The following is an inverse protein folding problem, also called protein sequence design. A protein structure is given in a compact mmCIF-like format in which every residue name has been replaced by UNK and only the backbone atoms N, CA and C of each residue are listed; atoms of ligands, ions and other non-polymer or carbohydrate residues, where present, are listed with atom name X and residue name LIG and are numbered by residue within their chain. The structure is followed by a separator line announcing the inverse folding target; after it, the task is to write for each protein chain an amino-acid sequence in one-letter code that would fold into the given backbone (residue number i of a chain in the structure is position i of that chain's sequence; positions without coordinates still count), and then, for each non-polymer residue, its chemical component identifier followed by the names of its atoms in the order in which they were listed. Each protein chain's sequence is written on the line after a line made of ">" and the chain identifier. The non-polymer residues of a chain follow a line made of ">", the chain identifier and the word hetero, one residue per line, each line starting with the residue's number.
data_IF_395612800644
#
_entry.id   IF_395612800644
#
_cell.length_a   1.000
_cell.length_b   1.000
_cell.length_c   1.000
_cell.angle_alpha   90.00
_cell.angle_beta   90.00
_cell.angle_gamma   90.00
#
_symmetry.space_group_name_H-M   'P 1'
#
loop_
_entity.id
_entity.type
_entity.pdbx_description
1 polymer ?
#
# COMPACT_ATOMS: atom_id res chain seq x y z
N UNK A 1 3.92 4.63 4.44
CA UNK A 1 3.95 6.07 5.09
C UNK A 1 4.91 5.81 6.91
N UNK A 2 4.58 5.06 7.38
CA UNK A 2 5.39 4.21 8.99
C UNK A 2 5.54 5.59 9.75
N UNK A 3 3.41 6.01 9.70
CA UNK A 3 3.55 6.98 10.75
C UNK A 3 4.10 6.09 12.17
N UNK A 4 4.25 6.99 13.19
CA UNK A 4 4.77 7.01 14.46
C UNK A 4 4.33 7.60 15.47
N UNK A 5 3.42 8.00 16.42
CA UNK A 5 2.58 8.59 17.17
C UNK A 5 2.80 8.69 18.41
N UNK A 6 1.64 7.46 17.95
CA UNK A 6 1.69 6.93 19.85
C UNK A 6 2.43 5.73 20.42
N UNK A 7 2.70 4.80 19.33
CA UNK A 7 3.98 3.68 19.46
C UNK A 7 5.22 4.89 20.36
N UNK A 8 5.88 3.83 21.35
CA UNK A 8 6.97 4.71 21.74
C UNK A 8 8.60 4.22 20.92
N UNK A 9 9.62 5.37 21.08
CA UNK A 9 10.72 4.73 20.14
C UNK A 9 10.87 6.06 19.09
N UNK A 10 12.12 5.25 18.23
CA UNK A 10 11.83 6.01 17.26
C UNK A 10 11.95 5.03 15.96
N UNK A 11 11.90 5.84 14.63
CA UNK A 11 11.49 4.62 13.83
C UNK A 11 12.57 3.82 13.38
N UNK A 12 12.44 2.66 12.66
CA UNK A 12 13.55 1.78 12.47
C UNK A 12 14.90 1.84 11.64
N UNK A 13 14.49 2.81 11.01
CA UNK A 13 14.98 3.51 9.76
C UNK A 13 15.43 5.17 10.20
N UNK A 14 16.34 6.10 10.25
CA UNK A 14 16.78 7.17 10.64
C UNK A 14 15.93 8.13 9.42
N UNK A 15 16.01 7.69 8.33
CA UNK A 15 15.29 8.41 7.16
C UNK A 15 13.86 8.26 6.97
N UNK A 16 13.35 7.66 7.77
CA UNK A 16 11.50 7.75 8.35
C UNK A 16 11.17 8.82 9.41
N UNK A 17 10.56 9.91 8.96
CA UNK A 17 10.32 10.93 9.34
C UNK A 17 9.08 10.57 10.21
N UNK A 18 8.87 9.63 10.73
CA UNK A 18 7.94 8.54 11.31
C UNK A 18 7.18 10.04 12.13
N UNK A 19 7.38 10.67 12.85
CA UNK A 19 6.89 11.43 13.70
C UNK A 19 6.59 13.25 13.08
N UNK A 20 6.85 12.96 11.89
CA UNK A 20 6.57 14.01 11.08
C UNK A 20 5.54 13.66 10.28
N UNK A 21 5.04 12.64 10.24
CA UNK A 21 4.14 12.24 9.29
C UNK A 21 2.19 12.66 9.68
N UNK A 22 2.09 13.46 10.75
CA UNK A 22 0.70 14.55 10.79
C UNK A 22 0.83 15.66 10.21
N UNK A 23 2.31 16.18 10.30
CA UNK A 23 2.18 17.29 9.66
C UNK A 23 1.97 17.03 7.90
N UNK A 24 2.79 16.23 7.61
CA UNK A 24 2.89 15.76 6.17
C UNK A 24 1.38 15.37 5.60
N UNK A 25 0.29 15.13 6.46
CA UNK A 25 -0.49 14.32 6.23
C UNK A 25 -1.02 15.82 6.04
N UNK A 26 -1.43 16.38 6.64
CA UNK A 26 -2.20 17.92 6.78
C UNK A 26 -1.95 18.92 5.54
N UNK A 27 -0.60 18.91 4.86
CA UNK A 27 -0.11 19.60 3.67
C UNK A 27 -0.41 18.53 2.61
N UNK A 28 -0.48 17.25 2.65
CA UNK A 28 -0.96 16.51 1.58
C UNK A 28 -2.68 16.88 1.51
N UNK A 29 -3.61 16.80 2.65
CA UNK A 29 -4.65 17.03 2.42
C UNK A 29 -5.34 18.63 1.97
N UNK A 30 -4.31 19.83 1.94
CA UNK A 30 -4.50 20.99 1.68
C UNK A 30 -4.48 20.76 -0.19
N UNK A 31 -3.58 19.85 -0.21
CA UNK A 31 -3.19 19.49 -2.04
C UNK A 31 -4.31 18.68 -2.31
N UNK A 32 -4.73 17.34 -1.77
CA UNK A 32 -5.95 16.98 -2.26
C UNK A 32 -6.85 17.83 -2.05
N UNK A 33 -7.29 18.96 -1.85
CA UNK A 33 -8.57 19.81 -2.21
C UNK A 33 -8.30 20.92 -3.74
N UNK A 34 -7.11 20.65 -3.83
CA UNK A 34 -6.76 21.59 -5.39
C UNK A 34 -6.82 20.53 -6.01
N UNK A 35 -5.91 19.44 -5.60
CA UNK A 35 -5.90 18.16 -7.03
C UNK A 35 -7.43 17.73 -7.20
N UNK A 36 -8.44 17.55 -6.50
CA UNK A 36 -9.65 17.03 -6.64
C UNK A 36 -9.57 15.52 -7.10
N UNK A 37 -8.82 14.41 -6.20
CA UNK A 37 -8.94 13.26 -6.96
C UNK A 37 -10.13 12.32 -6.83
N UNK A 38 -10.40 11.47 -7.41
CA UNK A 38 -11.92 10.15 -7.45
C UNK A 38 -11.35 9.47 -6.21
N UNK A 39 -10.22 8.79 -5.75
CA UNK A 39 -9.34 8.04 -4.83
C UNK A 39 -7.94 8.40 -4.18
N UNK A 40 -8.23 8.05 -2.68
CA UNK A 40 -6.86 8.04 -2.16
C UNK A 40 -6.49 6.65 -2.31
N UNK A 41 -5.12 6.30 -2.68
CA UNK A 41 -4.13 4.61 -2.30
C UNK A 41 -3.31 4.96 -1.40
N UNK A 42 -3.15 3.73 -0.36
CA UNK A 42 -2.36 3.63 0.01
C UNK A 42 -1.59 2.44 0.48
N UNK A 43 -0.76 1.98 -0.35
CA UNK A 43 -0.20 0.96 -0.57
C UNK A 43 0.44 0.03 0.45
N UNK A 44 0.51 0.22 1.45
CA UNK A 44 0.79 -0.34 3.25
C UNK A 44 2.12 0.30 3.58
N UNK A 45 2.73 -0.13 5.00
CA UNK A 45 3.15 0.29 5.32
C UNK A 45 3.09 1.74 6.43
N UNK A 46 1.81 1.47 6.81
CA UNK A 46 1.16 2.56 7.22
C UNK A 46 1.77 3.33 8.97
N UNK A 47 2.23 2.10 9.34
CA UNK A 47 3.00 2.13 10.67
C UNK A 47 4.58 1.67 10.72
N UNK A 48 5.21 2.27 11.68
CA UNK A 48 6.47 1.66 11.54
C UNK A 48 6.78 0.76 13.13
N UNK A 49 5.67 -0.52 12.87
CA UNK A 49 5.84 -1.62 14.38
C UNK A 49 6.94 -2.21 14.25
N UNK A 50 7.67 -2.14 15.17
CA UNK A 50 8.59 -2.90 15.75
C UNK A 50 8.71 -4.60 15.43
N UNK A 51 9.77 -5.46 14.79
CA UNK A 51 9.27 -6.90 15.07
C UNK A 51 9.34 -7.65 16.07
N UNK A 52 9.92 -7.43 17.12
CA UNK A 52 9.08 -7.97 18.23
C UNK A 52 8.40 -7.89 18.64
N UNK A 53 7.55 -6.56 18.30
CA UNK A 53 6.00 -6.46 18.39
C UNK A 53 5.28 -7.28 17.78
N UNK A 54 5.55 -7.28 16.12
CA UNK A 54 4.84 -8.35 15.57
C UNK A 54 5.08 -10.08 15.84
N UNK A 55 6.03 -10.55 16.33
CA UNK A 55 6.66 -11.65 16.72
C UNK A 55 5.84 -11.96 18.24
N UNK A 56 4.96 -11.14 18.85
CA UNK A 56 4.26 -11.64 19.91
C UNK A 56 5.20 -10.71 21.21
N UNK A 57 6.22 -10.44 20.98
CA UNK A 57 7.22 -9.76 22.32
C UNK A 57 6.75 -8.41 22.18
N UNK A 58 8.19 -7.51 23.30
CA UNK A 58 7.85 -6.23 23.16
C UNK A 58 9.55 -5.62 23.23
N UNK A 59 10.17 -4.11 22.61
CA UNK A 59 11.30 -4.07 22.57
C UNK A 59 11.66 -3.43 23.90
N UNK A 60 10.91 -2.90 24.82
CA UNK A 60 10.75 -2.50 26.19
C UNK A 60 9.73 -2.93 27.44
N UNK A 61 10.05 -2.30 28.55
CA UNK A 61 9.03 -2.60 29.70
C UNK A 61 7.69 -3.14 29.90
N UNK A 62 6.70 -2.21 28.44
CA UNK A 62 5.10 -2.65 28.30
C UNK A 62 4.93 -3.55 27.58
N UNK A 63 3.93 -3.99 28.25
CA UNK A 63 2.93 -5.13 27.88
C UNK A 63 2.78 -5.31 26.30
N UNK A 64 3.02 -6.24 25.58
CA UNK A 64 2.57 -6.52 24.16
C UNK A 64 1.33 -6.10 23.64
N UNK A 65 0.00 -6.12 24.97
CA UNK A 65 -1.05 -5.44 25.04
C UNK A 65 -1.03 -3.85 24.90
N UNK A 66 -0.50 -3.12 25.28
CA UNK A 66 -0.02 -1.83 25.71
C UNK A 66 0.56 -1.08 23.85
N UNK A 67 1.53 -2.28 23.26
CA UNK A 67 2.11 -1.64 21.91
C UNK A 67 0.79 -2.25 20.88
N UNK A 68 0.15 -3.12 21.33
CA UNK A 68 -1.21 -3.30 20.04
C UNK A 68 -2.41 -2.06 20.20
N UNK A 69 -2.47 -1.64 21.70
CA UNK A 69 -3.16 -0.95 21.45
C UNK A 69 -2.57 0.90 21.17
N UNK A 70 -1.20 0.73 21.20
CA UNK A 70 -0.65 2.19 20.43
C UNK A 70 -0.43 2.10 18.83
N UNK A 71 -0.52 1.13 18.49
CA UNK A 71 -0.59 0.72 17.28
C UNK A 71 -2.11 0.90 16.64
N UNK A 72 -3.12 0.45 17.02
CA UNK A 72 -4.35 0.89 16.88
C UNK A 72 -4.68 2.40 16.87
N UNK A 73 -4.39 2.86 18.03
CA UNK A 73 -4.45 4.77 18.01
C UNK A 73 -3.81 5.38 16.56
N UNK A 74 -2.55 4.28 16.25
CA UNK A 74 -2.14 5.37 15.50
C UNK A 74 -2.67 4.78 14.10
N UNK A 75 -3.21 4.10 14.21
CA UNK A 75 -3.94 3.27 12.72
C UNK A 75 -4.84 4.44 12.60
N UNK A 76 -5.98 4.27 13.85
CA UNK A 76 -7.56 4.93 13.75
C UNK A 76 -6.97 6.92 13.46
N UNK A 77 -5.73 7.55 13.54
CA UNK A 77 -5.42 8.78 13.44
C UNK A 77 -5.31 8.60 11.85
N UNK A 78 -4.85 8.04 11.25
CA UNK A 78 -4.86 7.78 9.67
C UNK A 78 -5.76 7.17 8.95
N UNK A 79 -6.88 6.54 9.73
CA UNK A 79 -8.18 6.76 8.98
C UNK A 79 -8.80 7.81 9.56
N UNK A 80 -9.16 8.60 10.49
CA UNK A 80 -9.34 9.62 10.86
C UNK A 80 -9.00 10.70 9.96
N UNK A 81 -7.70 10.73 9.37
CA UNK A 81 -7.36 11.72 8.38
C UNK A 81 -7.92 11.39 6.95
N UNK A 82 -8.21 10.15 6.45
CA UNK A 82 -8.78 9.69 4.97
C UNK A 82 -10.20 10.36 5.63
N UNK A 83 -11.32 10.22 6.65
CA UNK A 83 -12.60 10.45 6.50
C UNK A 83 -12.79 11.61 6.61
N UNK A 84 -11.79 12.80 7.04
CA UNK A 84 -11.30 14.30 7.17
C UNK A 84 -11.60 14.48 5.79
N UNK A 85 -11.14 13.98 4.48
CA UNK A 85 -10.64 14.26 2.95
C UNK A 85 -11.92 14.46 2.36
N UNK A 86 -12.83 13.50 2.83
CA UNK A 86 -13.95 13.48 2.78
C UNK A 86 -13.79 12.68 0.88
N UNK A 87 -13.00 11.81 0.30
CA UNK A 87 -12.35 11.22 -0.86
C UNK A 87 -12.35 9.71 -0.61
N UNK A 88 -13.15 8.92 -1.35
CA UNK A 88 -12.99 7.76 -1.36
C UNK A 88 -11.59 7.14 -1.24
N UNK A 89 -11.45 5.95 -0.56
CA UNK A 89 -9.75 5.76 -0.35
C UNK A 89 -9.76 4.29 -0.14
N UNK A 90 -8.62 3.04 -0.73
CA UNK A 90 -8.30 1.88 -0.80
C UNK A 90 -7.48 2.31 0.02
N UNK A 91 -6.87 1.11 1.05
CA UNK A 91 -5.86 0.69 2.16
C UNK A 91 -5.23 -0.70 1.67
N UNK A 92 -4.27 -1.08 1.82
CA UNK A 92 -3.68 -2.59 2.00
C UNK A 92 -2.73 -2.56 3.26
N UNK A 93 -2.06 -2.96 4.33
CA UNK A 93 -1.50 -3.56 4.78
C UNK A 93 0.00 -3.84 4.43
N UNK A 94 1.24 -3.45 5.10
CA UNK A 94 2.60 -3.69 5.00
C UNK A 94 3.19 -4.48 5.54
N UNK A 95 4.88 -4.80 5.62
CA UNK A 95 5.26 -5.60 6.55
C UNK A 95 5.69 -4.58 7.54
N UNK A 96 5.89 -3.81 7.84
CA UNK A 96 5.86 -2.87 8.67
C UNK A 96 4.17 -2.50 10.14
N UNK A 97 3.15 -2.93 9.17
CA UNK A 97 1.82 -3.14 10.17
C UNK A 97 1.86 -4.09 10.91
N UNK A 98 1.11 -4.05 11.73
CA UNK A 98 0.34 -4.97 12.85
C UNK A 98 -1.12 -5.17 12.58
N UNK A 99 -0.99 -6.71 11.73
CA UNK A 99 -2.07 -7.20 11.00
C UNK A 99 -3.53 -7.13 11.54
N UNK A 100 -3.26 -7.56 12.88
CA UNK A 100 -4.67 -7.88 13.96
C UNK A 100 -5.29 -6.44 13.93
N UNK A 101 -4.32 -5.25 14.28
CA UNK A 101 -4.53 -3.89 14.79
C UNK A 101 -5.29 -3.42 13.42
N UNK A 102 -4.23 -3.47 12.25
CA UNK A 102 -4.99 -3.03 11.39
C UNK A 102 -6.12 -3.74 10.86
N UNK A 103 -6.27 -4.57 10.47
CA UNK A 103 -7.75 -5.45 10.74
C UNK A 103 -8.70 -4.96 11.54
N UNK A 104 -8.45 -4.29 12.50
CA UNK A 104 -9.78 -4.00 14.06
C UNK A 104 -10.04 -2.18 13.42
N UNK A 105 -9.26 -1.47 12.76
CA UNK A 105 -9.51 -0.44 12.31
C UNK A 105 -9.90 -0.12 10.56
N UNK A 106 -9.62 -0.94 9.84
CA UNK A 106 -9.85 -0.75 7.71
C UNK A 106 -10.40 -2.28 7.55
N UNK A 107 -11.31 -2.74 8.79
CA UNK A 107 -12.17 -3.66 8.13
C UNK A 107 -11.59 -5.13 7.22
N UNK A 108 -11.09 -6.49 7.46
CA UNK A 108 -10.75 -7.55 6.91
C UNK A 108 -12.44 -8.40 6.14
N UNK A 109 -11.64 -9.16 5.12
CA UNK A 109 -10.84 -8.72 4.34
C UNK A 109 -11.66 -8.01 2.99
N UNK A 110 -10.88 -7.02 2.45
CA UNK A 110 -10.50 -6.12 1.21
C UNK A 110 -11.44 -6.60 0.30
N UNK A 111 -13.26 -6.04 0.28
CA UNK A 111 -14.09 -6.35 -0.87
C UNK A 111 -13.76 -6.03 -1.87
N UNK A 112 -13.36 -6.19 -3.11
CA UNK A 112 -13.60 -5.03 -4.74
C UNK A 112 -14.57 -4.31 -4.45
N UNK A 113 -13.98 -2.49 -5.01
CA UNK A 113 -14.79 -1.47 -4.71
C UNK A 113 -14.64 -0.76 -5.93
N UNK A 114 -15.92 -0.71 -6.30
CA UNK A 114 -16.34 0.18 -7.75
C UNK A 114 -15.88 1.85 -7.57
N UNK A 115 -14.93 2.41 -7.61
CA UNK A 115 -14.89 4.13 -7.38
C UNK A 115 -14.46 4.49 -9.03
N UNK A 116 -15.05 5.28 -9.59
CA UNK A 116 -14.70 6.73 -10.96
C UNK A 116 -14.65 5.36 -11.75
N UNK A 117 -15.65 4.49 -12.20
CA UNK A 117 -14.90 3.59 -13.00
C UNK A 117 -14.25 2.09 -13.26
N UNK A 118 -13.57 2.14 -12.28
CA UNK A 118 -12.08 1.62 -11.76
C UNK A 118 -12.70 0.59 -10.78
N UNK A 119 -12.65 -0.97 -10.65
CA UNK A 119 -12.58 -1.82 -10.06
C UNK A 119 -11.47 -1.94 -8.80
N UNK A 120 -11.17 -1.77 -7.48
CA UNK A 120 -10.14 -1.93 -6.92
C UNK A 120 -10.06 -2.83 -6.35
N UNK A 121 -9.10 -3.72 -6.47
CA UNK A 121 -8.61 -5.02 -6.08
C UNK A 121 -7.56 -4.57 -4.94
N UNK A 122 -8.03 -4.87 -3.54
CA UNK A 122 -6.59 -5.06 -2.37
C UNK A 122 -6.54 -6.01 -1.93
N UNK A 123 -5.01 -6.38 -2.19
CA UNK A 123 -4.45 -7.64 -1.74
C UNK A 123 -3.45 -7.32 -0.84
N UNK A 124 -3.95 -8.49 0.62
CA UNK A 124 -2.97 -8.46 2.20
C UNK A 124 -2.37 -9.83 1.91
N UNK A 125 -0.84 -9.55 1.63
CA UNK A 125 -0.30 -10.76 1.07
C UNK A 125 0.66 -10.82 2.06
N UNK A 126 1.02 -12.23 2.63
CA UNK A 126 1.78 -12.69 3.32
C UNK A 126 3.53 -12.49 3.08
N UNK A 127 4.69 -12.67 3.91
CA UNK A 127 5.68 -13.05 3.93
C UNK A 127 6.08 -14.13 4.50
N UNK A 128 7.12 -15.32 3.37
CA UNK A 128 7.53 -16.44 3.45
C UNK A 128 8.15 -16.48 4.72
N UNK A 129 8.72 -17.57 5.21
CA UNK A 129 9.76 -17.79 6.76
C UNK A 129 10.98 -17.19 5.91
N UNK A 130 11.21 -17.23 4.34
CA UNK A 130 12.77 -16.63 3.84
C UNK A 130 12.29 -15.05 3.88
N UNK A 131 11.27 -14.32 4.20
CA UNK A 131 10.90 -13.10 3.89
C UNK A 131 10.93 -12.55 2.68
N UNK A 132 10.48 -13.39 1.64
CA UNK A 132 10.30 -12.85 0.53
C UNK A 132 8.26 -13.14 0.34
N UNK A 133 8.11 -11.59 -0.64
CA UNK A 133 6.72 -12.05 -0.34
C UNK A 133 5.86 -12.84 -0.99
N UNK A 134 4.47 -13.69 -0.63
CA UNK A 134 4.18 -14.58 -1.24
C UNK A 134 2.63 -14.68 -1.05
N UNK A 135 1.60 -15.14 -2.24
CA UNK A 135 0.26 -15.04 -2.87
C UNK A 135 -0.64 -16.54 -2.50
N UNK A 136 -0.67 -16.58 -1.55
CA UNK A 136 -1.18 -17.91 -1.40
C UNK A 136 -2.95 -18.40 -0.56
N UNK A 137 -3.64 -19.51 -0.52
CA UNK A 137 -4.38 -19.31 -0.45
C UNK A 137 -5.80 -18.43 -0.99
N UNK A 138 -6.37 -18.22 0.02
CA UNK A 138 -7.79 -17.14 -0.38
C UNK A 138 -7.39 -16.09 -1.45
N UNK A 139 -6.26 -15.39 -0.76
CA UNK A 139 -5.60 -14.40 -1.88
C UNK A 139 -4.92 -14.68 -2.68
N UNK A 140 -4.36 -15.58 -3.38
CA UNK A 140 -4.08 -15.85 -4.68
C UNK A 140 -5.94 -16.19 -5.26
N UNK A 141 -6.70 -17.02 -4.75
CA UNK A 141 -8.14 -17.51 -4.58
C UNK A 141 -8.34 -15.91 -5.75
N UNK A 142 -8.51 -15.19 -5.05
CA UNK A 142 -9.43 -13.40 -4.99
C UNK A 142 -8.02 -12.91 -5.91
N UNK A 143 -6.68 -13.04 -6.17
CA UNK A 143 -6.58 -12.79 -7.42
C UNK A 143 -7.06 -13.10 -8.87
N UNK A 144 -6.39 -14.71 -8.73
CA UNK A 144 -7.13 -15.00 -9.99
C UNK A 144 -9.01 -15.26 -10.02
N UNK A 145 -9.23 -15.50 -9.46
CA UNK A 145 -11.33 -14.71 -9.49
C UNK A 145 -11.08 -13.31 -10.31
N UNK A 146 -10.15 -12.25 -10.01
CA UNK A 146 -10.26 -11.18 -10.32
C UNK A 146 -10.19 -10.98 -11.71
N UNK A 147 -9.26 -11.94 -12.19
CA UNK A 147 -8.52 -11.85 -13.58
C UNK A 147 -9.44 -13.16 -14.39
N UNK A 148 -10.50 -13.33 -13.89
CA UNK A 148 -11.28 -14.58 -14.61
C UNK A 148 -12.39 -14.93 -14.38
N UNK A 149 -13.23 -14.32 -13.66
CA UNK A 149 -14.68 -14.24 -13.40
C UNK A 149 -14.87 -13.21 -14.44
N UNK A 150 -16.30 -13.60 -14.98
CA UNK A 150 -17.28 -12.53 -15.65
C UNK A 150 -17.52 -11.61 -14.45
N UNK A 151 -18.13 -11.56 -14.11
CA UNK A 151 -18.07 -10.51 -12.71
C UNK A 151 -17.32 -9.44 -12.80
N UNK A 152 -16.14 -9.49 -13.07
CA UNK A 152 -15.52 -8.90 -12.89
C UNK A 152 -14.63 -8.26 -14.20
N UNK A 153 -15.44 -8.49 -15.17
CA UNK A 153 -15.04 -8.03 -16.26
C UNK A 153 -15.41 -6.33 -16.92
N UNK A 154 -14.20 -5.82 -16.28
CA UNK A 154 -14.43 -4.39 -15.83
C UNK A 154 -12.87 -3.96 -15.85
N UNK A 155 -12.62 -2.60 -16.11
CA UNK A 155 -11.19 -2.08 -16.30
C UNK A 155 -10.61 -2.58 -14.81
N UNK A 156 -9.74 -2.66 -14.30
CA UNK A 156 -9.27 -3.05 -12.85
C UNK A 156 -8.09 -2.15 -12.26
N UNK A 157 -7.77 -1.80 -10.96
CA UNK A 157 -6.50 -1.75 -10.29
C UNK A 157 -6.23 -2.15 -9.11
N UNK A 158 -4.63 -3.07 -9.34
CA UNK A 158 -4.49 -3.94 -8.66
C UNK A 158 -4.17 -3.48 -7.41
N UNK A 159 -4.38 -3.17 -6.04
CA UNK A 159 -3.57 -2.70 -4.70
C UNK A 159 -2.98 -3.77 -4.02
N UNK A 160 -1.47 -3.59 -3.92
CA UNK A 160 -0.63 -4.28 -2.77
C UNK A 160 0.77 -3.50 -2.24
N UNK A 161 0.88 -4.23 -1.52
CA UNK A 161 2.21 -3.98 -0.82
C UNK A 161 3.41 -4.26 -1.40
N UNK A 162 3.39 -5.55 -1.94
CA UNK A 162 5.07 -5.74 -2.86
C UNK A 162 4.38 -5.84 -4.21
N UNK A 163 5.81 -5.86 -4.76
CA UNK A 163 5.79 -5.62 -6.15
C UNK A 163 5.68 -6.97 -7.29
N UNK A 164 5.65 -6.72 -8.29
CA UNK A 164 5.45 -7.82 -9.72
C UNK A 164 6.19 -7.12 -10.11
N UNK A 165 6.48 -6.28 -10.72
CA UNK A 165 7.31 -5.30 -11.55
C UNK A 165 7.79 -4.29 -11.49
N UNK A 166 8.65 -3.52 -12.20
CA UNK A 166 9.65 -3.95 -12.56
C UNK A 166 10.70 -4.96 -11.28
N UNK A 167 11.49 -6.06 -11.64
CA UNK A 167 12.47 -6.86 -10.68
C UNK A 167 13.68 -5.71 -10.12
N UNK A 168 13.62 -5.79 -9.20
CA UNK A 168 14.38 -5.64 -8.36
C UNK A 168 16.10 -5.99 -8.01
N UNK A 169 16.51 -6.15 -9.48
CA UNK A 169 17.66 -6.59 -9.85
C UNK A 169 18.96 -6.00 -8.91
N UNK A 170 19.55 -6.67 -8.17
CA UNK A 170 20.56 -6.37 -7.46
C UNK A 170 20.06 -5.94 -5.41
N UNK A 171 19.29 -5.74 -5.56
CA UNK A 171 18.47 -5.68 -4.03
C UNK A 171 17.57 -6.78 -3.32
N UNK A 172 17.70 -7.77 -4.01
CA UNK A 172 17.69 -8.77 -3.17
C UNK A 172 16.00 -9.28 -3.13
N UNK A 173 15.22 -10.40 -3.78
CA UNK A 173 14.11 -10.97 -3.57
C UNK A 173 12.86 -10.56 -2.24
N UNK A 174 13.22 -9.98 -1.49
CA UNK A 174 12.85 -9.59 -0.39
C UNK A 174 11.15 -8.17 -0.93
N UNK A 175 11.55 -7.83 -1.95
CA UNK A 175 10.66 -6.45 -2.28
C UNK A 175 9.47 -7.18 -4.00
N UNK A 176 9.95 -8.22 -3.62
CA UNK A 176 9.41 -8.94 -5.35
C UNK A 176 8.54 -10.37 -4.65
N UNK A 177 7.01 -10.97 -5.45
CA UNK A 177 7.02 -11.94 -5.17
C UNK A 177 7.50 -13.07 -5.24
N UNK A 178 7.91 -14.67 -4.27
CA UNK A 178 8.41 -15.62 -5.19
C UNK A 178 7.47 -16.24 -6.71
N UNK A 179 6.64 -15.46 -7.00
CA UNK A 179 5.46 -16.22 -8.23
C UNK A 179 5.22 -14.67 -8.92
N UNK A 180 6.08 -13.71 -8.87
CA UNK A 180 6.40 -12.73 -9.83
C UNK A 180 6.03 -12.99 -11.39
N UNK A 181 6.79 -13.87 -11.11
CA UNK A 181 6.65 -14.38 -12.85
C UNK A 181 5.27 -15.13 -13.77
N UNK A 182 4.85 -15.87 -13.05
CA UNK A 182 3.59 -16.58 -12.74
C UNK A 182 2.48 -15.30 -12.59
N UNK A 183 2.60 -14.46 -11.37
CA UNK A 183 1.73 -13.64 -11.65
C UNK A 183 1.98 -12.41 -12.85
N UNK A 184 2.96 -12.11 -13.43
CA UNK A 184 2.84 -11.17 -14.71
C UNK A 184 2.36 -11.77 -15.70
N UNK A 185 2.44 -13.24 -15.94
CA UNK A 185 1.77 -14.17 -17.03
C UNK A 185 0.58 -13.83 -17.06
N UNK A 186 0.24 -14.23 -15.78
CA UNK A 186 -1.42 -14.11 -15.68
C UNK A 186 -2.11 -12.61 -15.81
N UNK A 187 -1.38 -11.56 -15.36
CA UNK A 187 -1.80 -9.98 -15.75
C UNK A 187 -1.47 -10.07 -17.63
N UNK A 188 -0.71 -10.08 -18.30
CA UNK A 188 -0.69 -10.35 -19.49
C UNK A 188 -1.38 -10.89 -20.14
N UNK A 189 -2.37 -12.28 -19.81
CA UNK A 189 -3.22 -12.95 -20.22
C UNK A 189 -5.29 -12.07 -20.04
N UNK A 190 -4.66 -11.40 -19.03
CA UNK A 190 -6.06 -10.54 -18.68
C UNK A 190 -5.96 -9.20 -19.30
N UNK A 191 -6.87 -8.93 -20.11
CA UNK A 191 -7.50 -7.01 -20.83
C UNK A 191 -7.83 -6.49 -19.77
N UNK A 192 -7.93 -6.45 -18.10
CA UNK A 192 -8.88 -5.83 -17.42
C UNK A 192 -8.03 -5.26 -16.54
N UNK A 193 -6.95 -5.63 -16.41
CA UNK A 193 -6.10 -4.87 -15.49
C UNK A 193 -5.75 -3.82 -15.91
N UNK A 194 -5.77 -2.44 -15.82
CA UNK A 194 -4.56 -0.97 -16.20
C UNK A 194 -3.90 -0.68 -15.43
N UNK A 195 -3.74 -0.77 -13.73
CA UNK A 195 -2.43 -0.77 -12.94
C UNK A 195 -2.47 -1.57 -12.03
N UNK A 196 -0.90 -1.70 -11.81
CA UNK A 196 -0.83 -2.35 -10.35
C UNK A 196 0.02 -1.86 -9.10
N UNK A 197 -1.14 -1.28 -7.97
CA UNK A 197 -0.07 0.00 -7.68
C UNK A 197 0.10 -0.59 -6.37
N UNK A 198 1.52 -0.69 -5.85
CA UNK A 198 2.76 -1.00 -4.75
C UNK A 198 3.59 -0.49 -4.08
N UNK A 199 3.75 -0.81 -2.51
CA UNK A 199 4.78 -0.06 -2.06
C UNK A 199 6.05 -0.82 -1.44
N UNK A 200 6.47 -0.87 -0.51
CA UNK A 200 7.73 -1.39 -0.07
C UNK A 200 8.77 -1.31 -0.58
N UNK A 201 9.03 -0.39 -2.10
CA UNK A 201 10.86 -0.21 -2.30
C UNK A 201 10.60 1.31 -1.96
N UNK A 202 11.31 1.88 -1.24
CA UNK A 202 11.29 2.91 -1.19
C UNK A 202 11.54 3.95 -1.70
N UNK A 203 12.79 3.82 -2.67
CA UNK A 203 13.00 4.32 -3.77
C UNK A 203 12.14 5.08 -5.34
N UNK A 204 11.16 3.95 -5.21
CA UNK A 204 10.17 4.22 -5.85
C UNK A 204 10.27 3.30 -7.47
N UNK A 205 9.46 3.17 -8.32
CA UNK A 205 9.52 2.70 -9.48
C UNK A 205 8.47 2.77 -10.37
N UNK A 206 8.44 2.83 -11.62
CA UNK A 206 7.32 2.81 -12.52
C UNK A 206 7.59 2.26 -14.21
N UNK A 207 7.10 1.03 -14.30
CA UNK A 207 7.14 0.82 -15.61
C UNK A 207 6.01 0.15 -15.90
N UNK A 208 5.84 0.15 -17.24
CA UNK A 208 4.43 -0.28 -18.13
C UNK A 208 4.79 -1.80 -18.78
N UNK A 209 4.33 -2.84 -18.29
CA UNK A 209 4.73 -4.01 -19.16
C UNK A 209 3.27 -4.67 -19.62
N UNK A 210 3.54 -5.21 -20.91
CA UNK A 210 2.21 -5.72 -21.32
C UNK A 210 0.70 -4.93 -21.19
N UNK A 211 0.93 -3.70 -21.50
CA UNK A 211 0.01 -2.67 -21.44
C UNK A 211 -0.53 -2.35 -19.79
N UNK A 212 0.14 -2.98 -18.71
CA UNK A 212 -0.03 -2.96 -17.26
C UNK A 212 1.05 -1.80 -16.87
N UNK A 213 0.01 -0.69 -15.86
CA UNK A 213 1.35 0.17 -15.01
C UNK A 213 1.77 -0.57 -14.14
N UNK A 214 2.49 -0.97 -13.60
CA UNK A 214 3.27 -1.22 -12.64
C UNK A 214 3.92 -0.24 -11.69
N UNK A 215 3.70 0.61 -11.12
CA UNK A 215 3.79 1.61 -10.09
C UNK A 215 3.37 1.95 -8.82
N UNK A 216 4.97 2.76 -8.02
CA UNK A 216 5.03 2.54 -7.00
C UNK A 216 5.70 4.16 -6.40
N UNK A 217 5.18 5.32 -5.90
CA UNK A 217 5.77 5.99 -5.11
C UNK A 217 6.93 5.93 -4.89
N UNK A 218 7.90 7.12 -4.24
CA UNK A 218 8.95 6.84 -3.39
C UNK A 218 8.09 6.93 -1.66
N UNK A 219 8.68 6.63 -0.75
CA UNK A 219 8.58 6.21 0.58
C UNK A 219 7.93 7.86 0.80
N UNK A 220 6.66 7.62 1.17
CA UNK A 220 6.25 9.40 1.76
C UNK A 220 6.82 9.61 2.85
N UNK A 221 7.47 8.64 3.95
CA UNK A 221 7.68 8.98 5.16
C UNK A 221 9.39 9.18 4.98
N UNK A 222 9.53 9.76 3.53
CA UNK A 222 11.30 9.86 3.95
C UNK A 222 10.79 11.76 3.10
N UNK A 223 11.83 12.64 2.85
CA UNK A 223 11.90 13.70 2.57
C UNK A 223 12.40 13.32 0.41
N UNK A 224 11.48 14.16 -0.19
CA UNK A 224 10.72 15.28 0.09
C UNK A 224 9.22 14.70 -0.06
N UNK A 225 8.73 13.74 0.57
CA UNK A 225 7.63 13.37 1.13
C UNK A 225 6.69 13.34 -0.90
N UNK A 226 7.22 12.23 -1.41
CA UNK A 226 7.15 12.21 -2.64
C UNK A 226 5.44 11.40 -2.62
N UNK A 227 4.92 12.07 -3.34
CA UNK A 227 3.50 11.12 -3.45
C UNK A 227 3.41 10.85 -5.59
N UNK A 228 2.20 10.12 -5.89
CA UNK A 228 1.97 10.54 -7.02
C UNK A 228 0.52 9.70 -7.58
N UNK A 229 -0.07 11.07 -9.14
CA UNK A 229 -1.20 11.20 -9.36
C UNK A 229 -0.78 10.19 -10.83
N UNK A 230 -1.94 9.05 -11.18
CA UNK A 230 -2.81 9.18 -11.76
C UNK A 230 -3.80 9.32 -12.44
N UNK A 231 -3.48 9.70 -13.82
CA UNK A 231 -4.87 9.99 -14.04
C UNK A 231 -5.31 9.17 -15.66
N UNK A 232 -6.18 8.22 -15.30
CA UNK A 232 -6.26 6.74 -16.07
C UNK A 232 -7.78 7.20 -16.63
N UNK A 233 -7.57 7.27 -18.29
CA UNK A 233 -8.75 7.74 -18.77
C UNK A 233 -9.57 6.57 -19.57
N UNK A 234 -10.92 6.70 -20.08
CA UNK A 234 -12.00 5.14 -20.55
C UNK A 234 -11.16 4.79 -21.15
N UNK A 235 -10.60 5.15 -22.28
CA UNK A 235 -10.10 4.75 -23.22
C UNK A 235 -8.62 3.60 -23.22
N UNK A 236 -8.27 3.75 -21.74
CA UNK A 236 -7.04 2.95 -21.16
C UNK A 236 -5.65 4.03 -21.41
N UNK A 237 -5.79 5.31 -21.38
CA UNK A 237 -4.55 5.90 -21.55
C UNK A 237 -4.23 6.58 -20.24
N UNK A 238 -3.36 6.84 -19.67
CA UNK A 238 -2.71 7.21 -18.57
C UNK A 238 -1.96 8.24 -18.40
N UNK A 239 -1.83 8.91 -17.79
CA UNK A 239 -0.83 10.07 -17.36
C UNK A 239 -0.78 9.81 -15.93
N UNK A 240 1.15 9.50 -15.58
CA UNK A 240 1.34 9.51 -14.51
C UNK A 240 2.61 10.92 -14.14
N UNK A 241 1.86 11.29 -12.77
CA UNK A 241 2.74 12.34 -12.25
C UNK A 241 3.30 12.71 -11.07
N UNK A 242 4.60 12.98 -10.78
CA UNK A 242 4.78 12.54 -9.50
C UNK A 242 5.30 14.05 -8.75
N UNK A 243 5.21 14.50 -7.24
CA UNK A 243 4.41 15.08 -6.69
C UNK A 243 5.41 15.12 -5.40
N UNK A 244 5.56 16.26 -5.04
CA UNK A 244 6.51 16.41 -3.47
C UNK A 244 5.78 17.37 -2.69
N UNK A 245 5.95 17.36 -1.64
CA UNK A 245 5.79 18.20 -0.45
C UNK A 245 7.00 19.11 0.03
N UNK A 246 6.63 20.47 -0.10
CA UNK A 246 7.66 21.32 0.60
C UNK A 246 7.17 21.38 2.62
N UNK A 247 8.11 20.63 3.27
CA UNK A 247 7.69 20.50 4.92
C UNK A 247 8.73 21.67 5.34
#
# INVERSE_FOLDING_TARGET
>A
MHLRINQPGTASDPLRLSRSMPDALDRLAEQIKELTPDVLVMSGDLLDVPDEVKDGGTPDDRSHEEWVESAKADFQLIRDWFDATAVPYVVVPGNHDLEGAFADVFEPPPKPRDIAGLRFFCFWDELADDKQPLRTGARKEQFEDALTNPEHDCPQVHVQHYMIDPPTVGKGKRYEYKTADTMKEALKRSDRVRAVLSGHYHPGSNATTDGVIHSLPPAFCEAPHAFRIYDIADDGTSTITDHALDL
#
